data_IF_886789429468
#
_entry.id   IF_886789429468
#
_cell.length_a   1.000
_cell.length_b   1.000
_cell.length_c   1.000
_cell.angle_alpha   90.00
_cell.angle_beta   90.00
_cell.angle_gamma   90.00
#
_symmetry.space_group_name_H-M   'P 1'
#
loop_
_entity.id
_entity.type
_entity.pdbx_description
1 polymer ?
#
# COMPACT_ATOMS: atom_id res chain seq x y z
N UNK A 1 31.76 6.59 3.66
CA UNK A 1 30.27 6.70 3.10
C UNK A 1 29.87 4.98 3.09
N UNK A 2 28.78 4.75 3.91
CA UNK A 2 28.32 3.47 3.76
C UNK A 2 27.65 3.14 2.89
N UNK A 3 28.28 1.72 2.14
CA UNK A 3 27.70 1.22 1.05
C UNK A 3 25.92 0.38 1.26
N UNK A 4 25.21 0.60 0.64
CA UNK A 4 23.67 -0.46 0.52
C UNK A 4 24.07 -1.10 -0.08
N UNK A 5 23.43 -2.10 0.07
CA UNK A 5 23.39 -3.73 -0.41
C UNK A 5 22.01 -4.26 -0.49
N UNK A 6 21.22 -4.86 -1.27
CA UNK A 6 20.17 -5.52 -1.36
C UNK A 6 20.37 -7.14 -2.09
N UNK A 7 19.82 -7.85 -0.94
CA UNK A 7 19.90 -9.47 -0.37
C UNK A 7 18.61 -10.06 -1.50
N UNK A 8 18.33 -10.92 -2.53
CA UNK A 8 17.61 -11.20 -3.12
C UNK A 8 17.33 -12.49 -2.12
N UNK A 9 16.28 -13.25 -1.33
CA UNK A 9 16.51 -14.13 -0.39
C UNK A 9 15.94 -15.08 -1.48
N UNK A 10 15.51 -15.35 -2.22
CA UNK A 10 14.99 -16.29 -3.78
C UNK A 10 16.17 -16.81 -4.28
N UNK A 11 17.26 -16.02 -4.45
CA UNK A 11 18.42 -16.47 -5.00
C UNK A 11 19.95 -16.35 -4.68
N UNK A 12 19.86 -15.80 -3.31
CA UNK A 12 20.69 -16.17 -2.36
C UNK A 12 22.03 -14.17 -3.12
N UNK A 13 21.33 -13.61 -4.47
CA UNK A 13 22.06 -12.77 -5.28
C UNK A 13 22.10 -11.42 -4.40
N UNK A 14 23.20 -10.68 -4.09
CA UNK A 14 23.58 -9.39 -3.46
C UNK A 14 23.70 -8.30 -4.42
N UNK A 15 23.67 -7.29 -4.23
CA UNK A 15 23.51 -6.00 -5.41
C UNK A 15 23.84 -4.83 -4.42
N UNK A 16 24.68 -4.19 -4.90
CA UNK A 16 24.75 -2.49 -4.59
C UNK A 16 23.55 -1.64 -5.11
N UNK A 17 23.63 -1.06 -4.01
CA UNK A 17 21.96 -0.35 -4.62
C UNK A 17 22.50 1.33 -4.10
N UNK A 18 23.33 1.59 -4.28
CA UNK A 18 23.76 2.65 -3.93
C UNK A 18 23.26 4.21 -5.02
N UNK A 19 23.23 3.19 -5.66
CA UNK A 19 23.07 4.87 -7.10
C UNK A 19 21.15 4.83 -7.09
N UNK A 20 21.04 3.86 -6.21
CA UNK A 20 19.32 3.80 -5.98
C UNK A 20 19.58 4.74 -4.90
N UNK A 21 19.79 4.85 -4.07
CA UNK A 21 19.36 5.19 -2.80
C UNK A 21 19.34 7.00 -2.85
N UNK A 22 18.95 8.14 -2.76
CA UNK A 22 18.52 9.27 -3.02
C UNK A 22 19.33 10.04 -1.80
N UNK A 23 19.61 9.96 -0.77
CA UNK A 23 20.35 10.39 -0.17
C UNK A 23 20.52 9.34 1.64
N UNK A 24 21.45 9.86 2.43
CA UNK A 24 22.18 9.10 3.52
C UNK A 24 21.42 8.99 4.72
N UNK A 25 20.83 8.54 5.36
CA UNK A 25 20.02 8.04 6.94
C UNK A 25 20.66 8.60 8.26
N UNK A 26 20.25 8.93 9.10
CA UNK A 26 21.14 8.64 10.33
C UNK A 26 21.26 7.28 10.46
N UNK A 27 22.18 7.18 11.20
CA UNK A 27 22.51 5.74 12.32
C UNK A 27 21.51 5.57 12.50
N UNK A 28 21.23 4.15 12.52
CA UNK A 28 20.16 3.29 13.15
C UNK A 28 18.88 3.30 12.21
N UNK A 29 19.13 4.51 11.56
CA UNK A 29 17.61 4.10 10.20
C UNK A 29 18.23 3.28 8.97
N UNK A 30 16.90 2.65 8.38
CA UNK A 30 17.37 1.78 7.05
C UNK A 30 16.34 1.90 6.16
N UNK A 31 17.37 1.87 4.97
CA UNK A 31 16.53 1.80 3.93
C UNK A 31 16.51 0.07 3.76
N UNK A 32 14.79 -0.11 3.22
CA UNK A 32 14.11 -1.23 2.54
C UNK A 32 13.40 -0.81 1.25
N UNK A 33 13.18 -1.67 0.79
CA UNK A 33 11.99 -1.65 -0.29
C UNK A 33 10.34 -2.40 0.45
N UNK A 34 9.57 -1.84 0.03
CA UNK A 34 8.22 -2.06 0.21
C UNK A 34 7.70 -3.35 0.44
N UNK A 35 8.26 -4.66 -0.08
CA UNK A 35 8.39 -5.53 -0.22
C UNK A 35 8.92 -6.60 1.28
N UNK A 36 9.48 -5.62 1.78
CA UNK A 36 10.20 -6.26 2.82
C UNK A 36 9.42 -5.73 4.51
N UNK A 37 8.28 -5.19 4.08
CA UNK A 37 6.80 -5.14 5.34
C UNK A 37 6.02 -5.43 5.12
N UNK A 38 5.28 -6.23 4.04
CA UNK A 38 4.58 -7.10 4.07
C UNK A 38 4.39 -8.52 3.46
N UNK A 39 3.27 -9.59 3.84
CA UNK A 39 2.89 -10.69 3.72
C UNK A 39 2.57 -10.97 2.34
N UNK A 40 1.81 -10.13 1.98
CA UNK A 40 1.01 -10.18 0.36
C UNK A 40 0.65 -9.19 0.12
N UNK A 41 0.56 -8.70 -1.55
CA UNK A 41 0.26 -7.73 -1.98
C UNK A 41 -0.68 -8.18 -3.18
N UNK A 42 -1.89 -7.60 -3.20
CA UNK A 42 -2.96 -7.94 -4.14
C UNK A 42 -3.57 -6.50 -4.28
N UNK A 43 -4.60 -6.71 -5.38
CA UNK A 43 -5.45 -5.82 -6.01
C UNK A 43 -6.61 -6.20 -5.68
N UNK A 44 -7.75 -5.43 -5.89
CA UNK A 44 -9.14 -5.93 -6.31
C UNK A 44 -9.68 -6.84 -7.51
N UNK A 45 -10.50 -6.94 -7.79
CA UNK A 45 -11.12 -7.70 -8.94
C UNK A 45 -11.21 -6.35 -10.41
N UNK A 46 -10.34 -7.08 -11.63
CA UNK A 46 -10.33 -6.10 -12.73
C UNK A 46 -11.65 -6.23 -13.80
N UNK A 47 -12.53 -7.59 -13.34
CA UNK A 47 -14.00 -7.41 -13.92
C UNK A 47 -14.88 -6.36 -12.97
N UNK A 48 -15.81 -5.76 -13.99
CA UNK A 48 -16.85 -4.77 -13.03
C UNK A 48 -18.12 -5.62 -12.25
N UNK A 49 -17.94 -5.98 -11.64
CA UNK A 49 -18.86 -7.08 -10.62
C UNK A 49 -20.76 -6.35 -10.88
N UNK A 50 -21.56 -7.19 -10.95
CA UNK A 50 -22.80 -7.29 -11.22
C UNK A 50 -23.48 -6.63 -9.74
N UNK A 51 -23.94 -4.93 -9.51
CA UNK A 51 -23.72 -4.15 -8.72
C UNK A 51 -25.62 -4.68 -8.40
N UNK A 52 -25.59 -3.85 -6.91
CA UNK A 52 -26.76 -4.60 -6.57
C UNK A 52 -27.45 -2.90 -5.45
N UNK A 53 -28.36 -3.14 -5.15
CA UNK A 53 -29.31 -1.66 -4.52
C UNK A 53 -28.48 -1.74 -2.99
N UNK A 54 -28.27 -3.00 -2.24
CA UNK A 54 -27.74 -3.22 -1.26
C UNK A 54 -27.26 -4.86 -0.95
N UNK A 55 -25.98 -4.59 0.23
CA UNK A 55 -25.54 -5.56 0.28
C UNK A 55 -24.50 -5.51 0.49
N UNK A 56 -23.17 -6.56 0.37
CA UNK A 56 -21.59 -5.66 0.76
C UNK A 56 -20.93 -4.80 -0.28
N UNK A 57 -20.60 -3.81 0.65
CA UNK A 57 -19.73 -2.61 -0.04
C UNK A 57 -19.04 -3.03 -1.09
N UNK A 58 -18.61 -2.16 -2.17
CA UNK A 58 -17.66 -2.29 -3.28
C UNK A 58 -16.72 -1.50 -3.31
N UNK A 59 -15.57 -1.21 -2.48
CA UNK A 59 -14.51 0.02 -2.45
C UNK A 59 -13.55 0.05 -4.13
N UNK A 60 -13.68 1.39 -4.22
CA UNK A 60 -13.08 1.58 -5.25
C UNK A 60 -12.09 3.00 -4.75
N UNK A 61 -11.39 3.53 -5.93
CA UNK A 61 -10.19 4.52 -5.05
C UNK A 61 -11.11 6.12 -4.88
N UNK A 62 -12.08 5.91 -5.60
CA UNK A 62 -13.16 7.43 -5.07
C UNK A 62 -13.43 7.36 -3.77
N UNK A 63 -13.82 6.05 -3.25
CA UNK A 63 -14.27 5.95 -1.77
C UNK A 63 -13.02 5.74 -0.50
N UNK A 64 -11.82 6.09 -1.26
CA UNK A 64 -10.74 6.03 -0.24
C UNK A 64 -9.41 7.86 -0.54
N UNK A 65 -10.21 8.52 -1.22
CA UNK A 65 -9.61 9.86 -1.87
C UNK A 65 -9.39 10.15 -0.47
N UNK A 66 -9.43 10.67 0.18
CA UNK A 66 -9.43 11.28 1.99
C UNK A 66 -8.44 10.50 2.63
N UNK A 67 -8.15 9.32 2.10
CA UNK A 67 -7.00 8.72 3.47
C UNK A 67 -7.73 7.63 4.25
N UNK A 68 -9.23 7.98 4.02
CA UNK A 68 -9.85 7.57 5.07
C UNK A 68 -10.89 6.38 4.36
N UNK A 69 -11.47 5.08 3.81
CA UNK A 69 -12.27 4.18 3.34
C UNK A 69 -13.74 5.16 3.88
N UNK A 70 -14.31 5.40 2.77
CA UNK A 70 -16.04 6.01 3.05
C UNK A 70 -16.92 5.07 2.66
N UNK A 71 -17.88 4.67 3.58
CA UNK A 71 -18.49 3.66 3.14
C UNK A 71 -20.25 4.52 2.78
N UNK A 72 -20.12 5.76 2.47
CA UNK A 72 -21.37 6.42 2.55
C UNK A 72 -22.22 6.39 1.33
N UNK A 73 -21.40 6.43 0.61
CA UNK A 73 -21.78 6.37 -1.30
C UNK A 73 -21.03 5.26 -2.20
N UNK A 74 -20.72 3.99 -1.69
CA UNK A 74 -20.41 2.84 -2.29
C UNK A 74 -21.45 2.40 -3.15
N UNK A 75 -20.54 1.59 -3.80
CA UNK A 75 -21.27 0.67 -4.72
C UNK A 75 -21.90 -0.85 -4.09
N UNK A 76 -22.63 -1.42 -4.30
CA UNK A 76 -22.64 -3.10 -3.37
C UNK A 76 -22.56 -4.09 -4.70
N UNK A 77 -22.55 -5.14 -3.97
CA UNK A 77 -22.76 -6.52 -4.45
C UNK A 77 -23.19 -7.53 -3.58
N UNK A 78 -23.23 -8.60 -4.00
CA UNK A 78 -24.35 -9.47 -3.58
C UNK A 78 -23.26 -10.45 -2.70
N UNK A 79 -23.48 -11.57 -2.01
CA UNK A 79 -22.38 -12.05 -0.83
C UNK A 79 -21.95 -12.98 -1.49
N UNK A 80 -22.49 -14.10 -2.60
CA UNK A 80 -21.90 -14.98 -3.42
C UNK A 80 -21.18 -14.41 -3.97
N UNK A 81 -21.13 -13.03 -4.56
CA UNK A 81 -19.79 -12.33 -5.32
C UNK A 81 -18.64 -11.96 -4.76
N UNK A 82 -19.25 -11.30 -3.41
CA UNK A 82 -18.14 -11.16 -2.32
C UNK A 82 -17.25 -12.03 -1.75
N UNK A 83 -18.01 -13.50 -1.75
CA UNK A 83 -17.51 -14.53 -1.37
C UNK A 83 -15.84 -15.35 -2.78
N UNK A 84 -16.94 -15.08 -3.81
CA UNK A 84 -15.74 -15.52 -4.83
C UNK A 84 -14.41 -14.70 -4.90
N UNK A 85 -14.59 -12.63 -4.28
CA UNK A 85 -13.74 -12.49 -4.41
C UNK A 85 -12.39 -12.19 -3.34
N UNK A 86 -13.47 -12.66 -2.48
CA UNK A 86 -12.46 -12.65 -1.06
C UNK A 86 -11.72 -14.04 -1.25
N UNK A 87 -11.49 -14.45 -2.16
CA UNK A 87 -10.79 -16.23 -1.94
C UNK A 87 -9.67 -15.41 -2.95
N UNK A 88 -9.23 -14.53 -3.34
CA UNK A 88 -8.22 -13.72 -3.75
C UNK A 88 -7.69 -12.19 -3.15
N UNK A 89 -8.85 -11.57 -3.11
CA UNK A 89 -8.71 -10.46 -2.34
C UNK A 89 -9.68 -10.14 -1.55
N UNK A 90 -9.38 -10.46 0.10
CA UNK A 90 -10.06 -10.32 1.18
C UNK A 90 -9.35 -9.20 2.49
N UNK A 91 -9.74 -7.87 2.60
CA UNK A 91 -9.33 -7.32 3.12
C UNK A 91 -10.26 -7.44 4.40
N UNK A 92 -9.19 -7.27 6.12
CA UNK A 92 -9.21 -7.36 7.40
C UNK A 92 -8.78 -6.08 7.87
N UNK A 93 -9.35 -5.82 9.30
CA UNK A 93 -8.82 -4.85 9.94
C UNK A 93 -7.84 -4.56 10.15
N UNK A 94 -6.76 -3.88 9.75
CA UNK A 94 -5.18 -3.55 9.97
C UNK A 94 -3.97 -3.86 8.93
N UNK A 95 -5.32 -4.55 7.78
CA UNK A 95 -4.53 -3.93 6.40
C UNK A 95 -4.21 -2.89 6.08
N UNK A 96 -3.79 -2.79 4.87
CA UNK A 96 -3.25 -1.32 4.60
C UNK A 96 -4.06 -1.38 2.78
N UNK A 97 -4.83 -0.26 2.09
CA UNK A 97 -5.36 0.01 1.37
C UNK A 97 -4.63 0.69 0.66
N UNK A 98 -3.98 0.80 -0.69
CA UNK A 98 -3.16 1.84 -1.54
C UNK A 98 -3.85 1.84 -2.86
N UNK A 99 -4.04 3.08 -2.81
CA UNK A 99 -4.88 3.81 -4.17
C UNK A 99 -3.39 3.21 -5.48
N UNK A 100 -4.09 2.91 -6.65
CA UNK A 100 -3.04 2.67 -7.55
C UNK A 100 -3.69 3.10 -9.38
N UNK A 101 -4.70 3.28 -9.10
CA UNK A 101 -5.37 3.48 -10.99
C UNK A 101 -6.19 4.80 -10.50
N UNK A 102 -5.80 5.66 -11.48
CA UNK A 102 -6.42 7.07 -11.53
C UNK A 102 -5.41 7.62 -9.95
N UNK A 103 -6.16 8.31 -9.10
CA UNK A 103 -5.51 9.02 -8.53
C UNK A 103 -4.78 7.64 -7.23
N UNK A 104 -2.85 7.94 -7.37
CA UNK A 104 -2.18 6.46 -7.08
C UNK A 104 -1.60 7.31 -6.10
N UNK A 105 -1.51 6.12 -5.29
CA UNK A 105 -0.38 7.16 -3.59
C UNK A 105 -1.15 7.22 -2.43
N UNK A 106 -2.38 7.08 -2.44
CA UNK A 106 -3.37 7.20 -1.36
C UNK A 106 -3.55 6.18 -0.36
N UNK A 107 -2.46 6.33 0.74
CA UNK A 107 -2.84 5.23 1.87
C UNK A 107 -4.10 5.10 2.52
N UNK A 108 -4.78 4.10 2.94
CA UNK A 108 -5.52 4.60 3.73
C UNK A 108 -5.62 2.78 4.53
N UNK A 109 -5.38 3.16 6.02
CA UNK A 109 -5.59 1.53 7.05
C UNK A 109 -6.98 1.16 7.10
N UNK A 110 -7.24 -0.22 7.30
CA UNK A 110 -8.55 -0.79 7.23
C UNK A 110 -8.72 -1.00 9.20
N UNK A 111 -9.77 0.01 9.46
CA UNK A 111 -9.93 0.12 10.74
C UNK A 111 -11.02 -0.30 11.28
N UNK A 112 -12.20 -1.35 10.57
CA UNK A 112 -13.39 -1.42 10.28
C UNK A 112 -13.15 -3.21 10.31
N UNK A 113 -13.92 -3.80 11.30
CA UNK A 113 -14.45 -5.15 10.78
C UNK A 113 -15.89 -5.52 9.69
N UNK A 114 -16.22 -4.48 9.31
CA UNK A 114 -16.85 -4.68 8.43
C UNK A 114 -16.26 -5.58 7.35
N UNK A 115 -16.76 -6.20 6.26
CA UNK A 115 -16.96 -6.61 5.24
C UNK A 115 -17.05 -6.03 3.79
N UNK A 116 -16.09 -6.26 2.78
CA UNK A 116 -16.34 -5.34 1.64
C UNK A 116 -15.22 -5.92 0.62
N UNK A 117 -15.61 -5.75 -0.80
CA UNK A 117 -14.92 -5.65 -1.40
C UNK A 117 -13.69 -4.77 -2.63
N UNK A 118 -12.89 -5.01 -3.09
CA UNK A 118 -12.56 -4.24 -3.65
C UNK A 118 -12.05 -4.07 -5.39
N UNK A 119 -12.14 -3.15 -6.14
CA UNK A 119 -11.89 -2.79 -7.45
C UNK A 119 -10.26 -2.74 -7.55
N UNK A 120 -10.12 -3.28 -8.93
CA UNK A 120 -8.61 -3.45 -9.06
C UNK A 120 -7.89 -2.04 -9.19
N UNK A 121 -8.87 -0.61 -8.87
CA UNK A 121 -7.83 0.52 -8.63
C UNK A 121 -7.45 0.20 -6.95
N UNK A 122 -7.47 -0.77 -6.38
CA UNK A 122 -7.20 -0.35 -4.66
C UNK A 122 -6.54 -1.68 -4.77
N UNK A 123 -5.21 -1.69 -4.47
CA UNK A 123 -3.99 -2.61 -3.50
C UNK A 123 -4.37 -2.83 -2.32
N UNK A 124 -4.62 -4.09 -2.22
CA UNK A 124 -4.48 -4.54 -0.26
C UNK A 124 -2.95 -5.15 -0.54
N UNK A 125 -2.66 -5.15 0.79
CA UNK A 125 -1.31 -4.99 1.78
C UNK A 125 -1.44 -5.74 2.70
N UNK A 126 -1.37 -7.29 3.11
CA UNK A 126 -1.06 -7.62 4.34
C UNK A 126 0.08 -7.29 4.93
N UNK A 127 0.34 -6.54 5.55
CA UNK A 127 1.43 -6.36 6.61
C UNK A 127 1.57 -7.55 7.57
N UNK A 128 3.31 -7.47 7.73
CA UNK A 128 3.91 -8.31 8.26
C UNK A 128 3.61 -7.55 9.94
N UNK A 129 3.96 -8.90 10.93
CA UNK A 129 4.01 -8.39 12.47
C UNK A 129 5.47 -8.24 13.01
N UNK A 130 5.84 -6.75 12.42
CA UNK A 130 7.08 -6.37 12.68
C UNK A 130 7.28 -4.81 13.38
N UNK A 131 8.52 -4.48 14.08
CA UNK A 131 8.24 -3.24 14.86
C UNK A 131 8.35 -2.06 13.65
N UNK A 132 7.46 -2.18 13.20
CA UNK A 132 6.61 -1.04 12.47
C UNK A 132 5.38 -0.31 12.89
N UNK A 133 5.48 0.69 13.15
CA UNK A 133 4.11 1.82 13.27
C UNK A 133 3.15 1.81 12.30
N UNK A 134 2.09 1.55 12.14
CA UNK A 134 1.31 1.75 10.89
C UNK A 134 0.29 3.09 10.50
N UNK A 135 0.85 4.23 11.32
CA UNK A 135 0.93 5.42 11.44
C UNK A 135 1.68 6.26 10.59
N UNK A 136 3.25 5.79 11.00
CA UNK A 136 4.01 6.59 10.62
C UNK A 136 4.47 5.92 9.09
N UNK A 137 3.53 4.33 8.63
CA UNK A 137 4.22 3.58 7.48
C UNK A 137 2.62 4.73 6.80
N UNK A 138 2.23 5.24 7.38
CA UNK A 138 0.71 5.73 6.04
C UNK A 138 1.70 7.09 6.57
N UNK A 139 2.16 7.73 6.98
CA UNK A 139 2.92 8.89 6.43
C UNK A 139 3.91 8.99 5.54
N UNK A 140 4.65 7.56 5.90
CA UNK A 140 5.99 7.46 4.69
C UNK A 140 5.53 7.25 3.43
N UNK A 141 4.36 6.68 3.54
CA UNK A 141 3.50 6.41 1.95
C UNK A 141 3.52 7.75 1.40
N UNK A 142 2.97 8.62 2.21
CA UNK A 142 2.20 10.11 1.83
C UNK A 142 3.86 10.78 1.76
N UNK A 143 4.81 10.57 2.10
CA UNK A 143 5.81 11.43 1.88
C UNK A 143 6.57 11.68 0.61
N UNK A 144 7.46 12.86 0.57
CA UNK A 144 7.86 13.26 -1.21
C UNK A 144 8.72 11.93 -1.69
N UNK A 145 9.03 11.27 -0.95
CA UNK A 145 10.02 9.91 -1.11
C UNK A 145 9.62 8.95 -1.87
N UNK A 146 8.43 9.03 -1.35
CA UNK A 146 7.14 7.75 -2.19
C UNK A 146 6.54 8.34 -2.97
N UNK A 147 6.02 9.25 -2.88
CA UNK A 147 5.23 9.76 -4.37
C UNK A 147 5.85 10.67 -5.21
N UNK A 148 6.64 10.74 -5.20
CA UNK A 148 8.21 10.96 -6.03
C UNK A 148 8.23 9.83 -6.89
N UNK A 149 8.71 8.27 -6.44
CA UNK A 149 8.64 7.21 -6.87
C UNK A 149 7.41 6.20 -7.68
N UNK A 150 6.32 6.66 -6.82
CA UNK A 150 4.94 6.59 -7.18
C UNK A 150 4.59 7.16 -8.68
N UNK A 151 4.87 8.15 -8.49
CA UNK A 151 4.61 9.83 -9.79
C UNK A 151 5.54 9.08 -11.09
N UNK A 152 7.28 8.80 -10.80
CA UNK A 152 7.54 7.91 -12.29
C UNK A 152 6.96 7.07 -12.09
N UNK A 153 7.59 5.47 -11.15
CA UNK A 153 6.76 4.03 -11.99
C UNK A 153 4.85 4.33 -11.70
N UNK A 154 4.67 5.30 -12.38
CA UNK A 154 2.88 5.09 -12.69
C UNK A 154 3.00 5.26 -14.03
N UNK A 155 2.31 4.35 -15.33
CA UNK A 155 2.51 4.63 -16.34
C UNK A 155 0.63 4.33 -16.66
N UNK A 156 0.50 4.97 -18.24
CA UNK A 156 -0.63 5.07 -18.29
C UNK A 156 -1.01 6.87 -19.05
N UNK A 157 -1.70 6.96 -20.55
CA UNK A 157 -2.24 8.30 -20.80
C UNK A 157 -3.35 8.67 -20.45
N UNK A 158 -3.87 8.40 -19.94
CA UNK A 158 -5.61 8.34 -19.43
C UNK A 158 -5.83 7.59 -18.06
N UNK A 159 -5.57 6.55 -17.69
CA UNK A 159 -5.51 5.75 -16.74
C UNK A 159 -4.29 5.41 -16.29
N UNK A 160 -3.63 6.89 -15.74
CA UNK A 160 -2.69 6.23 -14.50
C UNK A 160 -2.56 4.78 -14.14
N UNK A 161 -1.82 4.25 -13.97
CA UNK A 161 -1.67 2.86 -12.96
C UNK A 161 -0.24 2.75 -12.30
N UNK A 162 -0.26 2.72 -10.80
CA UNK A 162 1.33 2.37 -10.35
C UNK A 162 1.19 0.64 -10.11
N UNK A 163 1.43 0.17 -10.66
CA UNK A 163 1.84 -1.74 -11.11
C UNK A 163 2.20 -1.82 -9.77
N UNK A 164 1.73 -3.44 -9.45
CA UNK A 164 2.10 -3.75 -8.01
C UNK A 164 3.23 -4.45 -7.67
N UNK A 165 4.41 -4.68 -9.35
CA UNK A 165 5.14 -4.96 -9.26
C UNK A 165 6.38 -3.70 -8.73
N UNK A 166 5.87 -2.31 -9.10
CA UNK A 166 6.69 -1.10 -9.09
C UNK A 166 5.92 -1.04 -7.61
N UNK A 167 4.92 -1.02 -7.01
CA UNK A 167 4.87 -0.77 -5.36
C UNK A 167 5.77 -1.67 -4.82
N UNK A 168 6.13 -2.71 -4.75
CA UNK A 168 6.66 -3.93 -4.60
C UNK A 168 8.45 -3.42 -4.39
N UNK A 169 8.67 -2.30 -5.47
CA UNK A 169 9.62 -2.37 -5.55
C UNK A 169 10.69 -0.64 -4.84
N UNK A 170 9.34 -0.03 -4.43
CA UNK A 170 9.91 1.31 -3.81
C UNK A 170 10.54 1.16 -2.79
N UNK A 171 11.52 2.39 -3.11
CA UNK A 171 12.07 2.58 -1.55
C UNK A 171 11.75 3.41 -0.44
N UNK A 172 11.84 2.50 0.80
CA UNK A 172 11.45 3.18 2.20
C UNK A 172 12.73 3.12 2.94
N UNK A 173 12.48 4.49 4.12
CA UNK A 173 13.27 4.71 5.20
C UNK A 173 12.75 3.88 6.37
N UNK A 174 13.20 3.06 7.22
CA UNK A 174 12.69 2.42 8.21
C UNK A 174 13.36 2.95 9.74
N UNK A 175 13.14 3.97 10.32
CA UNK A 175 13.43 4.37 11.70
C UNK A 175 13.51 3.46 13.02
N UNK A 176 13.98 3.54 13.50
CA UNK A 176 14.30 2.73 15.03
C UNK A 176 12.51 2.88 15.45
N UNK A 177 11.60 2.05 16.24
CA UNK A 177 10.68 1.99 16.36
C UNK A 177 10.36 3.51 17.77
N UNK A 178 10.86 4.00 18.28
CA UNK A 178 10.91 5.11 18.99
C UNK A 178 10.77 6.39 18.35
N UNK A 179 11.20 6.21 17.53
CA UNK A 179 11.85 7.73 16.69
C UNK A 179 10.77 7.31 15.48
N UNK A 180 9.95 6.48 15.27
CA UNK A 180 8.53 6.18 14.18
C UNK A 180 7.44 6.49 15.51
N UNK A 181 7.31 6.57 16.55
CA UNK A 181 6.42 6.99 17.76
C UNK A 181 6.88 8.81 17.76
N UNK A 182 8.02 8.83 17.98
CA UNK A 182 8.71 10.24 17.43
C UNK A 182 7.72 11.22 16.33
N UNK A 183 8.03 10.46 15.41
CA UNK A 183 7.57 11.36 14.02
C UNK A 183 6.17 11.17 13.97
N UNK A 184 5.25 10.51 14.16
CA UNK A 184 4.18 10.21 14.66
C UNK A 184 3.20 11.39 15.11
N UNK A 185 3.88 11.01 16.33
CA UNK A 185 3.29 12.54 17.26
C UNK A 185 3.26 14.05 16.93
N UNK A 186 4.55 14.28 15.84
CA UNK A 186 4.56 15.62 15.38
C UNK A 186 4.04 15.88 14.46
N UNK A 187 3.43 15.01 13.46
CA UNK A 187 2.39 14.73 12.14
C UNK A 187 1.35 15.01 12.29
N UNK A 188 0.38 14.47 13.58
CA UNK A 188 -0.66 14.34 14.54
C UNK A 188 -0.56 15.77 14.95
#
# INVERSE_FOLDING_TARGET
MSSYYEKILATGEVKCIDEEIPFEVPKGWEWCRFSSLYLSLTDGTHSTPKYTLSGIPFISVKDMSSGVIDFSNTKYISKEEHQKLSDRCHPQKGDLLLSKVGTTGIPAMVTTDREFSLFVSVALIKLIQCDINREFLVFMIQSPLVQEQAKENTRGVGNKNWVLSAVSKTLMVVPPLEEQGRIKNRLN
#
